data_IF_132618600129
#
_entry.id   IF_132618600129
#
_cell.length_a   1.000
_cell.length_b   1.000
_cell.length_c   1.000
_cell.angle_alpha   90.00
_cell.angle_beta   90.00
_cell.angle_gamma   90.00
#
_symmetry.space_group_name_H-M   'P 1'
#
loop_
_entity.id
_entity.type
_entity.pdbx_description
1 polymer ?
#
# COMPACT_ATOMS: atom_id res chain seq x y z
N UNK A 1 -24.98 2.80 -0.56
CA UNK A 1 -24.61 1.78 -0.74
C UNK A 1 -23.49 1.47 -1.57
N UNK A 2 -22.16 1.50 -0.93
CA UNK A 2 -21.44 1.84 -1.63
C UNK A 2 -20.84 0.24 -2.80
N UNK A 3 -21.13 0.17 -4.03
CA UNK A 3 -21.10 -0.85 -4.57
C UNK A 3 -19.98 -0.98 -4.98
N UNK A 4 -19.18 -2.16 -5.19
CA UNK A 4 -17.90 -2.57 -5.71
C UNK A 4 -17.66 -2.34 -7.14
N UNK A 5 -18.62 -2.04 -7.50
CA UNK A 5 -18.45 -1.79 -9.42
C UNK A 5 -18.34 0.12 -9.33
N UNK A 6 -18.11 0.64 -8.38
CA UNK A 6 -18.12 1.92 -8.79
C UNK A 6 -16.75 2.49 -7.96
N UNK A 7 -16.27 1.28 -7.49
CA UNK A 7 -14.66 1.54 -6.57
C UNK A 7 -13.68 1.97 -8.10
N UNK A 8 -12.92 2.55 -7.38
CA UNK A 8 -11.40 2.61 -8.76
C UNK A 8 -10.46 1.90 -8.70
N UNK A 9 -10.66 1.07 -9.71
CA UNK A 9 -9.80 -0.35 -10.34
C UNK A 9 -8.50 -0.09 -8.92
N UNK A 10 -8.30 -1.08 -8.56
CA UNK A 10 -7.12 -1.27 -7.63
C UNK A 10 -5.74 -1.38 -8.88
N UNK A 11 -4.99 -0.71 -8.36
CA UNK A 11 -3.31 -0.84 -8.47
C UNK A 11 -2.89 -2.01 -8.52
N UNK A 12 -2.67 -2.39 -7.18
CA UNK A 12 -2.58 -3.57 -6.61
C UNK A 12 -3.15 -4.17 -5.86
N UNK A 13 -3.95 -5.04 -6.97
CA UNK A 13 -5.38 -5.57 -5.97
C UNK A 13 -5.12 -6.54 -5.53
N UNK A 14 -3.63 -7.50 -5.44
CA UNK A 14 -3.04 -8.72 -4.27
C UNK A 14 -3.76 -7.39 -2.63
N UNK A 15 -2.65 -6.92 -2.78
CA UNK A 15 -3.05 -6.60 -1.76
C UNK A 15 -3.80 -5.55 -0.88
N UNK A 16 -5.11 -5.87 -1.70
CA UNK A 16 -6.54 -5.44 -1.52
C UNK A 16 -6.78 -3.72 -1.07
N UNK A 17 -7.99 -3.84 -1.04
CA UNK A 17 -8.48 -2.16 -0.17
C UNK A 17 -7.65 -1.66 0.79
N UNK A 18 -7.25 -2.18 1.59
CA UNK A 18 -6.82 -2.06 2.85
C UNK A 18 -5.88 -0.97 2.88
N UNK A 19 -4.62 -2.04 2.10
CA UNK A 19 -3.39 -0.90 1.65
C UNK A 19 -3.67 0.05 0.85
N UNK A 20 -4.41 0.08 0.03
CA UNK A 20 -4.87 1.22 -0.93
C UNK A 20 -5.05 2.93 0.21
N UNK A 21 -5.94 2.27 1.53
CA UNK A 21 -6.35 3.11 2.09
C UNK A 21 -5.38 3.11 3.05
N UNK A 22 -4.18 2.71 3.56
CA UNK A 22 -3.28 3.15 4.12
C UNK A 22 -2.44 4.01 3.10
N UNK A 23 -2.03 3.47 2.10
CA UNK A 23 -1.42 4.45 0.67
C UNK A 23 -1.94 5.45 0.70
N UNK A 24 -3.18 5.87 0.36
CA UNK A 24 -3.64 7.27 0.42
C UNK A 24 -3.88 7.85 1.51
N UNK A 25 -3.63 7.74 2.80
CA UNK A 25 -3.42 8.15 4.02
C UNK A 25 -2.34 8.94 4.49
N UNK A 26 -1.30 8.18 3.58
CA UNK A 26 0.29 8.57 4.11
C UNK A 26 0.05 9.79 3.05
N UNK A 27 -0.34 10.10 1.71
CA UNK A 27 -0.60 10.84 0.79
C UNK A 27 -1.19 12.26 1.48
N UNK A 28 -1.55 12.45 2.22
CA UNK A 28 -2.09 13.36 3.38
C UNK A 28 -1.44 14.09 3.93
N UNK A 29 -0.41 13.42 4.51
CA UNK A 29 0.77 13.36 5.48
C UNK A 29 1.77 15.05 5.06
N UNK A 30 1.59 15.89 5.40
CA UNK A 30 2.55 17.32 4.96
C UNK A 30 4.19 16.79 5.15
N UNK A 31 4.37 16.60 6.79
CA UNK A 31 5.51 16.71 7.30
C UNK A 31 6.74 15.21 6.49
N UNK A 32 7.40 15.51 6.19
CA UNK A 32 8.26 14.84 5.23
C UNK A 32 8.71 13.28 6.22
N UNK A 33 8.92 13.35 7.59
CA UNK A 33 9.78 12.70 8.19
C UNK A 33 8.56 11.49 8.75
N UNK A 34 7.00 11.89 9.07
CA UNK A 34 6.43 11.03 9.40
C UNK A 34 5.70 10.21 7.86
N UNK A 35 5.66 11.12 6.98
CA UNK A 35 5.21 10.23 5.86
C UNK A 35 6.22 9.06 5.23
N UNK A 36 7.96 9.24 5.44
CA UNK A 36 8.76 8.54 5.16
C UNK A 36 8.86 7.27 6.28
N UNK A 37 8.09 7.21 7.47
CA UNK A 37 8.08 6.68 8.84
C UNK A 37 6.98 5.66 8.38
N UNK A 38 6.08 6.78 7.63
CA UNK A 38 4.65 5.96 7.67
C UNK A 38 4.88 4.45 6.28
N UNK A 39 5.57 5.34 5.34
CA UNK A 39 5.72 4.68 4.13
C UNK A 39 6.26 2.98 4.32
N UNK A 40 7.59 3.47 4.99
CA UNK A 40 8.44 2.51 5.33
C UNK A 40 7.30 1.34 5.82
N UNK A 41 6.38 1.58 7.00
CA UNK A 41 5.71 0.79 7.98
C UNK A 41 4.75 0.15 6.94
N UNK A 42 4.17 0.64 6.04
CA UNK A 42 3.46 0.00 4.50
C UNK A 42 4.16 -0.93 4.02
N UNK A 43 5.51 -0.76 3.62
CA UNK A 43 6.52 -2.07 2.78
C UNK A 43 6.84 -2.65 3.86
N UNK A 44 6.77 -2.20 5.01
CA UNK A 44 7.03 -3.55 6.03
C UNK A 44 5.95 -4.88 5.91
N UNK A 45 4.92 -4.34 5.49
CA UNK A 45 3.34 -4.99 5.77
C UNK A 45 3.24 -5.22 4.53
N UNK A 46 3.59 -5.03 3.47
CA UNK A 46 3.31 -5.75 1.90
C UNK A 46 4.51 -6.83 2.03
N UNK A 47 5.82 -6.48 2.50
CA UNK A 47 6.56 -7.77 2.37
C UNK A 47 6.25 -8.69 3.87
N UNK A 48 5.55 -8.73 4.55
CA UNK A 48 4.98 -9.90 5.27
C UNK A 48 3.94 -10.16 5.02
N UNK A 49 2.94 -9.75 3.98
CA UNK A 49 1.49 -10.42 3.65
C UNK A 49 2.13 -11.42 2.56
N UNK A 50 3.47 -10.92 1.44
CA UNK A 50 3.77 -11.92 0.37
C UNK A 50 5.38 -12.21 0.89
N UNK A 51 5.60 -12.68 1.51
CA UNK A 51 7.27 -12.61 1.52
C UNK A 51 7.73 -12.93 0.61
N UNK A 52 6.96 -14.09 -0.33
CA UNK A 52 8.08 -15.03 -1.47
C UNK A 52 7.91 -14.13 -2.51
N UNK A 53 7.54 -12.52 -2.84
CA UNK A 53 7.46 -11.70 -3.63
C UNK A 53 8.92 -10.49 -3.07
N UNK A 54 10.03 -11.27 -2.09
CA UNK A 54 11.12 -10.63 -1.66
C UNK A 54 12.08 -11.64 -2.48
N UNK A 55 11.87 -12.61 -2.98
CA UNK A 55 12.69 -13.10 -3.85
C UNK A 55 12.64 -12.79 -5.35
N UNK A 56 11.43 -12.35 -5.56
CA UNK A 56 11.16 -11.98 -6.76
C UNK A 56 12.03 -10.71 -7.24
N UNK A 57 12.97 -10.58 -7.85
CA UNK A 57 13.53 -9.83 -7.88
C UNK A 57 13.35 -8.90 -8.59
N UNK A 58 12.39 -7.78 -8.74
CA UNK A 58 12.32 -6.45 -9.56
C UNK A 58 12.31 -5.37 -8.49
N UNK A 59 12.80 -5.45 -7.33
CA UNK A 59 13.04 -4.23 -6.60
C UNK A 59 14.77 -4.22 -6.54
N UNK A 60 15.25 -3.50 -7.57
CA UNK A 60 16.72 -3.00 -8.04
C UNK A 60 15.87 -1.67 -8.68
#
# INVERSE_FOLDING_TARGET
MDYNSDRSKLPLPEYGRNLQNMVNHIMTLEDRNERNRAARTIIDIMGNMYPYLRDINDFK
#
